data_IF_556931054284
#
_entry.id   IF_556931054284
#
_cell.length_a   1.000
_cell.length_b   1.000
_cell.length_c   1.000
_cell.angle_alpha   90.00
_cell.angle_beta   90.00
_cell.angle_gamma   90.00
#
_symmetry.space_group_name_H-M   'P 1'
#
loop_
_entity.id
_entity.type
_entity.pdbx_description
1 polymer ?
#
# COMPACT_ATOMS: atom_id res chain seq x y z
N UNK A 1 3.26 25.99 50.54
CA UNK A 1 4.21 27.33 49.82
C UNK A 1 4.40 26.86 47.98
N UNK A 2 3.70 27.31 47.70
CA UNK A 2 3.51 27.28 46.20
C UNK A 2 4.38 28.09 45.92
N UNK A 3 5.62 26.74 45.16
CA UNK A 3 6.55 28.06 44.08
C UNK A 3 5.99 28.37 42.58
N UNK A 4 6.07 30.12 42.57
CA UNK A 4 5.69 30.95 41.41
C UNK A 4 6.18 30.11 40.19
N UNK A 5 6.78 29.49 39.54
CA UNK A 5 7.25 29.12 38.76
C UNK A 5 7.48 30.14 37.83
N UNK A 6 8.08 30.92 37.33
CA UNK A 6 8.10 32.30 36.45
C UNK A 6 8.23 31.36 35.29
N UNK A 7 8.34 32.07 34.61
CA UNK A 7 8.24 32.05 32.56
C UNK A 7 9.46 31.88 32.49
N UNK A 8 10.03 32.55 33.08
CA UNK A 8 11.97 32.75 32.60
C UNK A 8 12.42 31.15 33.21
N UNK A 9 11.91 30.98 34.36
CA UNK A 9 12.41 29.35 35.31
C UNK A 9 11.81 28.43 33.89
N UNK A 10 11.00 28.11 33.15
CA UNK A 10 10.39 27.83 32.50
C UNK A 10 11.30 27.38 31.02
N UNK A 11 11.85 28.72 30.38
CA UNK A 11 12.85 28.83 29.40
C UNK A 11 14.09 28.76 30.10
N UNK A 12 13.93 28.99 30.95
CA UNK A 12 16.00 28.49 31.53
C UNK A 12 15.98 26.86 31.54
N UNK A 13 15.20 26.49 31.94
CA UNK A 13 15.37 24.62 31.94
C UNK A 13 15.18 24.19 30.93
N UNK A 14 14.38 24.76 30.01
CA UNK A 14 14.24 24.39 28.47
C UNK A 14 15.68 25.15 27.63
N UNK A 15 15.81 25.96 28.16
CA UNK A 15 17.44 26.16 27.44
C UNK A 15 18.45 25.30 27.78
N UNK A 16 18.25 24.86 29.51
CA UNK A 16 19.63 23.91 29.89
C UNK A 16 19.39 22.65 29.62
N UNK A 17 18.27 21.93 29.20
CA UNK A 17 17.86 21.05 28.60
C UNK A 17 18.27 20.96 26.94
N UNK A 18 18.41 22.14 26.40
CA UNK A 18 18.75 22.25 25.00
C UNK A 18 20.27 22.09 25.07
N UNK A 19 21.03 22.64 25.82
CA UNK A 19 22.50 22.22 26.23
C UNK A 19 22.55 20.81 26.05
N UNK A 20 22.10 19.94 26.89
CA UNK A 20 22.13 18.68 27.13
C UNK A 20 21.84 17.71 25.88
N UNK A 21 21.29 18.13 24.78
CA UNK A 21 21.25 17.38 23.46
C UNK A 21 22.10 17.67 22.52
N UNK A 22 23.21 18.83 22.68
CA UNK A 22 24.12 19.09 22.25
C UNK A 22 25.33 18.06 21.16
N UNK A 23 25.53 16.37 22.09
CA UNK A 23 26.69 15.72 21.65
C UNK A 23 25.31 14.92 20.76
N UNK A 24 24.97 14.68 19.62
CA UNK A 24 24.97 13.27 18.75
C UNK A 24 26.24 12.63 18.73
N UNK A 25 26.30 11.49 19.48
CA UNK A 25 27.30 10.67 19.33
C UNK A 25 27.42 9.80 17.85
N UNK A 26 28.30 10.17 17.28
CA UNK A 26 28.71 9.09 15.91
C UNK A 26 27.95 7.52 16.02
N UNK A 27 28.32 7.20 17.26
CA UNK A 27 27.50 5.88 17.21
C UNK A 27 25.67 6.19 17.68
N UNK A 28 25.75 6.86 18.16
CA UNK A 28 24.06 7.09 18.00
C UNK A 28 23.48 6.84 16.47
N UNK A 29 24.50 7.70 15.65
CA UNK A 29 23.49 7.78 14.57
C UNK A 29 23.72 6.43 13.29
N UNK A 30 24.96 5.98 13.98
CA UNK A 30 25.32 4.12 13.37
C UNK A 30 24.01 3.87 14.02
N UNK A 31 23.70 3.67 14.76
CA UNK A 31 22.86 2.73 15.87
C UNK A 31 21.39 3.25 15.31
N UNK A 32 21.04 4.37 14.85
CA UNK A 32 19.58 4.83 14.40
C UNK A 32 19.67 4.32 13.26
N UNK A 33 20.91 4.56 12.40
CA UNK A 33 20.79 4.06 10.68
C UNK A 33 20.64 2.84 10.88
N UNK A 34 21.30 1.75 11.20
CA UNK A 34 21.46 0.53 11.67
C UNK A 34 19.46 -0.24 11.85
N UNK A 35 19.37 0.36 12.82
CA UNK A 35 18.09 0.04 13.19
C UNK A 35 16.57 0.31 12.52
N UNK A 36 17.14 1.75 11.86
CA UNK A 36 16.11 1.84 11.20
C UNK A 36 15.67 1.22 9.77
N UNK A 37 17.37 0.92 8.96
CA UNK A 37 17.83 -0.39 8.52
C UNK A 37 17.04 -1.63 8.36
N UNK A 38 17.63 -2.06 9.46
CA UNK A 38 16.66 -3.22 9.95
C UNK A 38 15.17 -3.47 9.57
N UNK A 39 14.72 -2.23 10.53
CA UNK A 39 12.91 -2.22 10.36
C UNK A 39 12.19 -2.03 9.31
N UNK A 40 13.10 -1.16 7.87
CA UNK A 40 12.73 -1.42 6.82
C UNK A 40 12.83 -2.27 5.95
N UNK A 41 14.02 -3.09 6.17
CA UNK A 41 13.93 -4.82 5.79
C UNK A 41 13.08 -5.76 5.99
N UNK A 42 13.01 -5.80 7.26
CA UNK A 42 11.46 -5.95 7.91
C UNK A 42 10.32 -5.76 6.86
N UNK A 43 10.10 -4.27 7.59
CA UNK A 43 8.53 -4.38 6.03
C UNK A 43 9.18 -4.40 4.82
N UNK A 44 9.91 -4.15 3.94
CA UNK A 44 10.17 -5.05 2.83
C UNK A 44 9.48 -6.43 2.34
N UNK A 45 10.21 -6.92 3.60
CA UNK A 45 9.76 -8.17 3.42
C UNK A 45 8.55 -8.61 3.54
N UNK A 46 7.91 -8.05 4.19
CA UNK A 46 6.42 -8.03 4.79
C UNK A 46 5.17 -7.66 3.51
N UNK A 47 5.78 -6.60 2.99
CA UNK A 47 5.45 -6.32 1.75
C UNK A 47 5.33 -7.01 0.33
N UNK A 48 6.58 -7.48 0.19
CA UNK A 48 6.93 -8.25 -0.46
C UNK A 48 5.88 -9.19 -0.43
N UNK A 49 6.08 -10.62 0.72
CA UNK A 49 4.56 -11.34 0.76
C UNK A 49 3.45 -11.21 1.20
N UNK A 50 2.73 -9.41 1.27
CA UNK A 50 1.49 -9.08 1.01
C UNK A 50 0.67 -8.66 -0.03
N UNK A 51 2.10 -8.24 -0.75
CA UNK A 51 1.78 -8.12 -1.90
C UNK A 51 0.71 -9.27 -2.97
N UNK A 52 -0.66 -8.01 -3.59
CA UNK A 52 -1.55 -8.93 -4.38
C UNK A 52 -1.67 -7.94 -5.67
N UNK A 53 -1.40 -6.98 -5.64
CA UNK A 53 -1.20 -6.39 -7.29
C UNK A 53 -1.06 -6.94 -8.47
N UNK A 54 -1.32 -6.53 -9.62
CA UNK A 54 -0.97 -6.78 -10.74
C UNK A 54 0.30 -7.33 -11.12
N UNK A 55 1.83 -5.78 -10.52
CA UNK A 55 2.64 -5.94 -11.18
C UNK A 55 3.53 -5.81 -10.00
N UNK A 56 4.63 -6.53 -9.21
CA UNK A 56 5.13 -6.51 -8.04
C UNK A 56 6.67 -5.10 -8.47
N UNK A 57 6.24 -4.17 -8.07
CA UNK A 57 8.09 -3.28 -8.32
C UNK A 57 8.65 -3.58 -7.07
N UNK A 58 9.74 -3.97 -7.59
CA UNK A 58 11.16 -3.85 -7.01
C UNK A 58 11.41 -2.55 -6.06
N UNK A 59 11.21 -2.01 -7.10
CA UNK A 59 12.16 -0.41 -6.86
C UNK A 59 11.13 -0.27 -5.95
N UNK A 60 9.44 0.15 -6.28
CA UNK A 60 8.62 0.66 -4.76
C UNK A 60 9.07 0.05 -3.56
N UNK A 61 9.27 -1.48 -3.46
CA UNK A 61 9.50 -1.72 -2.22
C UNK A 61 10.63 -1.13 -1.73
N UNK A 62 12.26 -1.34 -1.95
CA UNK A 62 13.26 -0.69 -2.18
C UNK A 62 12.95 1.10 -1.31
N UNK A 63 11.98 1.46 -1.69
CA UNK A 63 11.68 2.78 -1.54
C UNK A 63 11.09 2.97 0.20
N UNK A 64 10.32 1.72 0.64
CA UNK A 64 10.04 2.11 2.11
C UNK A 64 11.01 1.67 3.35
N UNK A 65 12.64 1.09 2.61
CA UNK A 65 14.11 0.83 3.46
C UNK A 65 14.39 2.50 3.56
N UNK A 66 14.79 3.06 2.19
CA UNK A 66 15.08 4.37 2.31
C UNK A 66 14.03 5.55 3.05
N UNK A 67 12.90 5.00 2.62
CA UNK A 67 11.84 6.44 3.42
C UNK A 67 12.21 6.27 5.32
N UNK A 68 12.15 4.67 5.88
CA UNK A 68 12.45 4.49 6.70
C UNK A 68 13.48 5.13 7.26
N UNK A 69 14.74 5.29 6.64
CA UNK A 69 16.21 5.82 6.99
C UNK A 69 16.19 7.19 6.65
N UNK A 70 15.89 7.39 5.95
CA UNK A 70 16.06 9.28 5.62
C UNK A 70 14.83 10.22 6.97
N UNK A 71 13.60 9.16 7.29
CA UNK A 71 13.06 9.86 8.00
C UNK A 71 13.60 9.88 9.16
N UNK A 72 14.51 9.06 10.38
CA UNK A 72 15.08 8.48 11.12
C UNK A 72 16.18 9.75 11.14
N UNK A 73 16.97 10.09 9.72
CA UNK A 73 17.95 11.08 9.30
C UNK A 73 17.21 12.37 9.86
N UNK A 74 16.31 12.45 9.36
CA UNK A 74 15.47 13.60 9.28
C UNK A 74 14.81 14.24 11.21
N UNK A 75 14.25 13.19 11.68
CA UNK A 75 13.88 12.89 12.92
C UNK A 75 15.73 13.36 14.32
N UNK A 76 16.49 12.80 13.99
CA UNK A 76 17.56 12.62 14.18
C UNK A 76 18.37 14.63 14.72
N UNK A 77 18.19 14.67 13.12
CA UNK A 77 18.35 16.54 12.94
C UNK A 77 17.76 17.32 13.51
N UNK A 78 16.25 17.35 13.78
CA UNK A 78 15.57 18.05 13.95
C UNK A 78 15.88 18.18 15.84
N UNK A 79 15.82 16.82 16.62
CA UNK A 79 15.87 16.43 17.45
C UNK A 79 17.25 17.35 18.33
N UNK A 80 17.84 17.56 17.38
CA UNK A 80 19.48 18.57 17.47
C UNK A 80 19.38 20.03 18.05
N UNK A 81 18.26 20.71 17.11
CA UNK A 81 18.30 22.28 16.77
C UNK A 81 16.28 22.35 16.62
N UNK A 82 16.00 23.38 17.64
CA UNK A 82 14.97 23.85 17.69
C UNK A 82 13.82 24.93 16.14
N UNK A 83 15.61 25.64 15.79
CA UNK A 83 15.12 26.62 14.98
C UNK A 83 15.48 25.67 13.51
N UNK A 84 16.11 24.27 13.50
CA UNK A 84 16.07 23.69 12.11
C UNK A 84 15.20 23.05 12.17
N UNK A 85 14.49 22.70 12.97
CA UNK A 85 13.05 21.78 13.46
C UNK A 85 12.11 22.91 12.78
N UNK A 86 11.87 23.93 12.65
CA UNK A 86 10.67 24.64 12.34
C UNK A 86 11.32 25.40 10.91
N UNK A 87 12.18 25.35 10.81
CA UNK A 87 13.05 25.32 9.04
C UNK A 87 12.40 24.04 8.46
N UNK A 88 12.83 23.01 8.71
CA UNK A 88 12.74 21.57 7.97
C UNK A 88 10.96 21.64 7.92
N UNK A 89 9.82 21.36 8.92
CA UNK A 89 8.54 21.37 8.72
C UNK A 89 8.15 22.27 7.47
N UNK A 90 8.84 23.52 7.73
CA UNK A 90 8.24 24.51 6.52
C UNK A 90 8.82 23.90 5.20
N UNK A 91 9.99 23.47 5.21
CA UNK A 91 10.28 22.85 3.53
C UNK A 91 10.20 21.11 3.51
N UNK A 92 9.55 20.27 4.19
CA UNK A 92 8.82 19.82 3.62
C UNK A 92 7.17 19.62 3.26
N UNK A 93 6.52 20.66 4.38
CA UNK A 93 5.19 21.26 3.49
C UNK A 93 5.13 21.83 1.97
N UNK A 94 6.25 21.93 1.47
CA UNK A 94 5.98 22.25 0.17
C UNK A 94 6.62 20.87 -0.61
N UNK A 95 6.85 19.69 -0.38
CA UNK A 95 6.87 18.54 -0.99
C UNK A 95 5.83 18.08 -1.70
N UNK A 96 5.65 18.07 -2.80
CA UNK A 96 4.16 17.79 -3.60
C UNK A 96 4.06 16.62 -4.48
N UNK A 97 3.79 15.29 -3.62
CA UNK A 97 4.17 14.09 -4.87
C UNK A 97 2.91 14.04 -6.03
N UNK A 98 3.48 14.19 -7.20
CA UNK A 98 2.86 14.10 -7.98
C UNK A 98 2.59 12.84 -8.74
N UNK A 99 2.98 11.61 -7.94
CA UNK A 99 2.54 10.67 -8.59
C UNK A 99 1.09 10.01 -7.55
N UNK A 100 0.13 9.42 -8.29
CA UNK A 100 -0.64 8.95 -8.00
C UNK A 100 -0.56 7.72 -7.08
N UNK A 101 -0.82 7.24 -5.85
CA UNK A 101 -0.49 6.19 -5.33
C UNK A 101 -1.89 5.21 -5.82
N UNK A 102 -1.16 4.13 -6.25
CA UNK A 102 -2.96 3.60 -7.13
C UNK A 102 -3.04 2.05 -5.92
N UNK A 103 -2.56 1.79 -5.39
CA UNK A 103 -3.03 0.67 -4.02
C UNK A 103 -3.07 1.28 -2.87
N UNK A 104 -4.20 1.25 -2.67
CA UNK A 104 -4.73 1.93 -0.97
C UNK A 104 -3.60 1.21 0.24
N UNK A 105 -2.87 -0.03 -0.26
CA UNK A 105 -2.31 -0.44 0.87
C UNK A 105 -0.75 -0.12 0.78
N UNK A 106 -0.54 0.24 -0.38
CA UNK A 106 0.76 0.95 -0.49
C UNK A 106 0.68 2.23 0.59
N UNK A 107 0.29 3.34 1.01
CA UNK A 107 0.00 4.11 1.55
C UNK A 107 -0.22 4.03 3.31
N UNK A 108 -0.66 2.70 3.56
CA UNK A 108 -0.44 2.23 4.78
C UNK A 108 0.73 1.99 4.90
N UNK A 109 1.68 0.86 3.81
CA UNK A 109 3.66 0.83 4.05
C UNK A 109 4.40 2.06 3.92
N UNK A 110 3.82 2.62 3.42
CA UNK A 110 4.86 4.30 3.69
C UNK A 110 4.34 5.18 4.84
N UNK A 111 3.58 5.15 5.31
CA UNK A 111 2.76 5.62 6.50
C UNK A 111 3.82 4.66 7.91
N UNK A 112 3.80 3.15 7.36
CA UNK A 112 4.57 2.67 8.94
C UNK A 112 5.86 2.66 8.46
N UNK A 113 6.55 2.91 7.06
CA UNK A 113 7.92 3.00 6.90
C UNK A 113 8.14 4.22 7.85
N UNK A 114 7.50 5.49 7.62
CA UNK A 114 7.62 6.71 8.22
C UNK A 114 7.59 7.12 9.62
N UNK A 115 6.53 6.32 10.49
CA UNK A 115 6.13 6.23 11.62
C UNK A 115 7.62 5.01 12.57
N UNK A 116 8.08 4.13 11.88
CA UNK A 116 8.96 3.67 12.03
C UNK A 116 10.32 4.37 12.20
N UNK A 117 10.52 4.75 11.26
CA UNK A 117 11.50 5.98 10.94
C UNK A 117 11.69 7.46 11.94
N UNK A 118 10.27 7.79 12.25
CA UNK A 118 10.29 8.71 13.33
C UNK A 118 10.59 8.16 14.74
N UNK A 119 10.09 6.91 15.11
CA UNK A 119 10.27 5.90 16.45
C UNK A 119 12.02 5.84 16.46
N UNK A 120 12.40 5.33 15.50
CA UNK A 120 14.18 4.82 15.56
C UNK A 120 14.50 6.05 15.68
N UNK A 121 14.56 7.49 14.75
CA UNK A 121 15.33 8.51 14.86
C UNK A 121 15.30 9.47 16.28
N UNK A 122 13.75 9.49 17.16
CA UNK A 122 13.20 9.39 18.32
C UNK A 122 14.51 8.73 19.28
N UNK A 123 14.73 7.67 19.07
CA UNK A 123 15.69 6.72 19.81
C UNK A 123 14.82 5.70 20.91
N UNK A 124 14.05 5.93 20.43
CA UNK A 124 12.61 4.89 20.72
C UNK A 124 12.63 3.31 20.02
N UNK A 125 13.81 3.17 20.28
CA UNK A 125 13.70 1.25 19.90
C UNK A 125 13.05 0.51 19.94
N UNK A 126 12.50 0.54 21.15
CA UNK A 126 11.40 -0.69 21.85
C UNK A 126 9.79 -0.34 20.87
N UNK A 127 9.77 1.22 20.70
CA UNK A 127 8.35 1.48 20.19
C UNK A 127 8.33 1.02 19.06
N UNK A 128 9.54 1.15 18.23
CA UNK A 128 9.54 0.92 16.82
C UNK A 128 9.87 -0.48 16.27
N UNK A 129 10.56 -0.96 17.11
CA UNK A 129 10.49 -2.68 17.03
C UNK A 129 9.15 -3.22 17.32
N UNK A 130 8.31 -3.41 18.33
CA UNK A 130 7.06 -3.81 18.97
C UNK A 130 5.77 -3.63 18.34
N UNK A 131 5.63 -1.81 17.45
CA UNK A 131 5.02 -1.69 16.72
C UNK A 131 5.12 -1.37 15.08
N UNK A 132 6.32 -1.75 15.09
CA UNK A 132 6.59 -2.92 13.52
C UNK A 132 6.27 -4.12 13.73
N UNK A 133 6.42 -5.16 14.65
CA UNK A 133 6.11 -6.47 14.69
C UNK A 133 4.57 -6.46 14.88
N UNK A 134 3.76 -5.42 15.35
CA UNK A 134 2.19 -5.83 15.64
C UNK A 134 1.64 -5.31 14.04
N UNK A 135 2.32 -4.03 14.06
CA UNK A 135 1.79 -3.48 12.49
C UNK A 135 1.77 -5.02 11.39
N UNK A 136 3.29 -5.95 11.42
CA UNK A 136 3.55 -6.81 10.64
C UNK A 136 2.83 -8.07 10.54
N UNK A 137 2.54 -7.98 11.60
CA UNK A 137 1.78 -9.26 12.46
C UNK A 137 -0.43 -9.21 11.52
N UNK A 138 -0.54 -7.97 12.26
CA UNK A 138 -2.02 -7.52 11.64
C UNK A 138 -1.94 -7.25 10.16
N UNK A 139 -0.99 -7.25 9.13
CA UNK A 139 -1.08 -7.10 7.81
C UNK A 139 -1.06 -8.69 7.30
N UNK A 140 -0.37 -9.39 8.10
CA UNK A 140 -0.38 -10.59 7.58
C UNK A 140 -1.78 -11.76 8.07
N UNK A 141 -2.11 -11.03 9.02
CA UNK A 141 -3.31 -11.86 9.09
C UNK A 141 -4.97 -11.80 9.24
N UNK A 142 -4.43 -9.93 8.45
CA UNK A 142 -5.91 -9.39 7.68
C UNK A 142 -5.24 -10.00 5.89
N UNK A 143 -4.50 -10.30 5.47
CA UNK A 143 -4.05 -10.42 4.32
C UNK A 143 -3.91 -11.81 3.89
N UNK A 144 -4.35 -12.74 4.87
CA UNK A 144 -4.67 -14.38 4.74
C UNK A 144 -6.46 -14.58 4.49
N UNK A 145 -7.06 -13.50 5.36
CA UNK A 145 -8.38 -13.64 5.14
C UNK A 145 -9.08 -13.54 4.33
N UNK A 146 -8.27 -12.54 3.48
CA UNK A 146 -8.99 -12.01 1.92
C UNK A 146 -9.38 -13.12 1.03
N UNK A 147 -10.63 -14.16 0.99
CA UNK A 147 -11.10 -15.01 0.15
C UNK A 147 -10.66 -14.63 -1.83
N UNK A 148 -9.68 -15.92 -2.27
CA UNK A 148 -8.51 -15.52 -3.48
C UNK A 148 -9.59 -15.46 -4.78
N UNK A 149 -10.51 -14.78 -4.70
CA UNK A 149 -11.56 -14.32 -5.23
C UNK A 149 -11.07 -13.37 -6.62
N UNK A 150 -10.57 -13.14 -7.07
CA UNK A 150 -9.80 -12.32 -8.24
C UNK A 150 -11.49 -12.02 -9.44
N UNK A 151 -11.62 -10.60 -9.27
CA UNK A 151 -12.35 -10.31 -10.50
C UNK A 151 -12.04 -10.30 -11.48
N UNK A 152 -13.04 -10.96 -12.68
CA UNK A 152 -12.03 -11.12 -14.16
C UNK A 152 -13.40 -10.34 -15.01
N UNK A 153 -13.66 -9.58 -15.84
CA UNK A 153 -14.09 -9.60 -17.07
C UNK A 153 -14.29 -10.52 -17.64
N UNK A 154 -15.69 -10.95 -18.49
CA UNK A 154 -15.53 -12.26 -19.38
C UNK A 154 -16.61 -11.16 -20.37
N UNK A 155 -16.15 -10.96 -21.48
CA UNK A 155 -16.60 -10.35 -22.84
C UNK A 155 -17.00 -11.45 -23.21
N UNK A 156 -18.18 -11.29 -23.63
CA UNK A 156 -18.55 -12.48 -24.97
C UNK A 156 -19.44 -11.73 -26.25
N UNK A 157 -18.90 -12.10 -27.62
CA UNK A 157 -19.62 -11.61 -28.83
C UNK A 157 -20.24 -12.89 -29.36
N UNK A 158 -21.33 -12.78 -29.51
CA UNK A 158 -22.47 -13.87 -29.82
C UNK A 158 -23.96 -13.21 -30.79
N UNK A 159 -24.13 -14.12 -31.51
CA UNK A 159 -25.33 -13.70 -32.73
C UNK A 159 -26.65 -13.73 -31.52
N UNK A 160 -28.14 -13.23 -32.09
CA UNK A 160 -28.81 -13.29 -31.62
C UNK A 160 -29.33 -14.97 -31.34
N UNK A 161 -29.10 -15.95 -32.51
CA UNK A 161 -29.39 -17.39 -32.42
C UNK A 161 -28.76 -17.74 -31.05
N UNK A 162 -27.57 -17.54 -30.89
CA UNK A 162 -26.85 -17.95 -29.51
C UNK A 162 -27.12 -17.64 -28.12
N UNK A 163 -28.10 -16.53 -27.92
CA UNK A 163 -28.42 -16.41 -26.70
C UNK A 163 -28.99 -17.20 -25.89
N UNK A 164 -29.48 -17.92 -26.21
CA UNK A 164 -30.16 -19.35 -25.11
C UNK A 164 -29.34 -19.93 -24.58
N UNK A 165 -28.38 -20.83 -25.71
CA UNK A 165 -26.95 -21.54 -25.34
C UNK A 165 -26.03 -20.65 -24.35
N UNK A 166 -25.40 -19.82 -24.76
CA UNK A 166 -24.77 -18.46 -23.85
C UNK A 166 -25.35 -18.58 -22.50
N UNK A 167 -27.10 -18.01 -22.38
CA UNK A 167 -27.61 -18.04 -20.74
C UNK A 167 -27.33 -19.42 -20.27
N UNK A 168 -27.43 -20.43 -20.54
CA UNK A 168 -27.77 -21.73 -20.14
C UNK A 168 -25.94 -22.22 -19.30
N UNK A 169 -25.13 -21.90 -20.03
CA UNK A 169 -24.09 -22.12 -19.75
C UNK A 169 -23.52 -20.71 -18.23
N UNK A 170 -24.22 -19.60 -18.67
CA UNK A 170 -24.02 -18.50 -17.24
C UNK A 170 -24.53 -18.52 -16.79
N UNK A 171 -25.63 -19.58 -16.56
CA UNK A 171 -26.36 -19.70 -15.05
C UNK A 171 -25.78 -20.76 -14.32
N UNK A 172 -24.43 -21.47 -15.11
CA UNK A 172 -23.87 -22.41 -13.83
C UNK A 172 -22.36 -21.31 -13.05
N UNK A 173 -22.11 -20.08 -13.40
CA UNK A 173 -21.43 -19.23 -13.34
C UNK A 173 -22.09 -18.16 -12.00
N UNK A 174 -21.67 -17.90 -10.85
CA UNK A 174 -21.57 -16.47 -10.04
C UNK A 174 -21.31 -15.23 -11.20
N UNK A 175 -22.65 -14.37 -11.55
CA UNK A 175 -21.91 -13.36 -12.27
C UNK A 175 -22.66 -11.85 -12.36
N UNK A 176 -21.88 -10.75 -12.80
CA UNK A 176 -22.69 -9.60 -12.33
C UNK A 176 -22.33 -9.18 -13.95
N UNK A 177 -23.85 -8.56 -14.14
CA UNK A 177 -23.74 -8.04 -15.95
C UNK A 177 -23.32 -6.62 -15.63
N UNK A 178 -22.24 -5.89 -16.49
CA UNK A 178 -21.23 -5.36 -16.27
C UNK A 178 -21.96 -3.82 -17.60
N UNK A 179 -21.79 -4.71 -18.73
CA UNK A 179 -22.65 -3.86 -19.83
C UNK A 179 -23.29 -5.34 -20.98
N UNK A 180 -23.88 -4.76 -21.82
CA UNK A 180 -24.50 -5.57 -22.48
C UNK A 180 -25.11 -4.14 -23.62
N UNK A 181 -24.14 -4.66 -25.24
CA UNK A 181 -24.64 -3.76 -26.45
C UNK A 181 -25.29 -4.42 -27.53
N UNK A 182 -26.09 -4.08 -28.14
CA UNK A 182 -27.00 -4.70 -29.05
C UNK A 182 -26.54 -3.73 -30.46
N UNK A 183 -25.55 -4.78 -31.52
CA UNK A 183 -25.89 -4.00 -32.64
C UNK A 183 -26.61 -4.65 -33.30
N UNK A 184 -26.70 -4.41 -34.57
CA UNK A 184 -27.41 -5.39 -35.73
C UNK A 184 -26.60 -6.87 -36.20
N UNK A 185 -25.62 -7.00 -36.01
CA UNK A 185 -24.83 -8.04 -36.20
C UNK A 185 -24.17 -8.99 -35.24
N UNK A 186 -24.45 -8.33 -34.18
CA UNK A 186 -24.06 -9.12 -32.95
C UNK A 186 -24.33 -8.44 -31.24
N UNK A 187 -24.68 -9.39 -30.55
CA UNK A 187 -25.10 -8.92 -29.11
C UNK A 187 -23.27 -9.32 -28.25
N UNK A 188 -23.08 -7.68 -27.52
CA UNK A 188 -21.24 -7.83 -26.90
C UNK A 188 -21.87 -7.92 -25.64
N UNK A 189 -21.64 -8.26 -24.30
CA UNK A 189 -21.95 -9.33 -23.09
C UNK A 189 -20.82 -8.86 -22.55
N UNK A 190 -20.15 -7.91 -21.35
CA UNK A 190 -19.45 -7.88 -20.65
C UNK A 190 -20.13 -8.12 -19.06
N UNK A 191 -19.41 -9.56 -18.56
CA UNK A 191 -19.81 -9.58 -17.14
C UNK A 191 -18.60 -10.05 -16.18
N UNK A 192 -19.14 -9.51 -15.06
CA UNK A 192 -17.84 -9.32 -13.72
C UNK A 192 -18.47 -11.13 -13.18
N UNK A 193 -17.01 -12.10 -13.13
CA UNK A 193 -17.07 -13.58 -12.51
C UNK A 193 -15.99 -13.24 -11.93
N UNK A 194 -16.35 -13.85 -10.28
CA UNK A 194 -15.24 -14.46 -9.67
C UNK A 194 -15.02 -15.91 -9.79
N UNK A 195 -13.52 -15.79 -9.83
CA UNK A 195 -12.82 -17.43 -9.96
C UNK A 195 -12.18 -17.49 -8.66
N UNK A 196 -12.59 -18.94 -8.12
CA UNK A 196 -11.16 -19.26 -7.02
C UNK A 196 -10.04 -19.79 -7.29
N UNK A 197 -10.10 -20.26 -8.83
CA UNK A 197 -8.91 -20.89 -9.18
C UNK A 197 -9.06 -20.84 -10.87
N UNK A 198 -7.68 -20.79 -11.20
CA UNK A 198 -7.22 -20.45 -12.79
C UNK A 198 -7.74 -21.33 -13.52
N UNK A 199 -8.97 -22.06 -13.39
CA UNK A 199 -9.99 -22.82 -14.41
C UNK A 199 -10.59 -21.97 -15.59
N UNK A 200 -10.01 -21.92 -16.27
CA UNK A 200 -10.29 -21.11 -17.59
C UNK A 200 -11.06 -22.02 -18.61
N UNK A 201 -11.61 -23.56 -17.88
CA UNK A 201 -12.21 -24.10 -19.19
C UNK A 201 -13.40 -23.90 -19.43
N UNK A 202 -14.31 -22.95 -19.08
CA UNK A 202 -15.50 -22.57 -19.25
C UNK A 202 -15.13 -21.57 -20.36
N UNK A 203 -14.45 -21.21 -20.65
CA UNK A 203 -14.10 -19.95 -21.64
C UNK A 203 -13.88 -21.16 -22.93
N UNK A 204 -13.51 -22.20 -23.20
CA UNK A 204 -13.34 -22.95 -24.31
C UNK A 204 -15.01 -23.48 -24.90
N UNK A 205 -15.25 -23.66 -23.41
CA UNK A 205 -17.14 -24.26 -23.68
C UNK A 205 -17.76 -23.09 -24.39
N UNK A 206 -17.69 -22.11 -24.05
CA UNK A 206 -18.40 -21.03 -24.56
C UNK A 206 -17.91 -20.23 -26.23
N UNK A 207 -17.11 -20.68 -25.95
CA UNK A 207 -16.29 -20.14 -27.48
C UNK A 207 -16.60 -21.35 -28.34
N UNK A 208 -16.97 -22.38 -27.73
CA UNK A 208 -17.64 -23.33 -29.03
C UNK A 208 -19.36 -23.08 -29.61
N UNK A 209 -19.77 -22.86 -28.42
CA UNK A 209 -21.37 -22.40 -29.00
C UNK A 209 -21.49 -22.17 -30.65
N UNK A 210 -21.85 -22.84 -31.32
CA UNK A 210 -22.84 -22.09 -32.63
C UNK A 210 -23.17 -20.88 -32.60
N UNK A 211 -22.39 -19.87 -33.34
CA UNK A 211 -23.19 -18.29 -32.71
C UNK A 211 -22.28 -17.49 -32.02
N UNK A 212 -21.55 -17.96 -31.36
CA UNK A 212 -20.64 -17.15 -30.50
C UNK A 212 -19.32 -16.68 -31.29
N UNK A 213 -18.94 -15.61 -31.23
CA UNK A 213 -17.88 -15.07 -32.54
C UNK A 213 -16.25 -14.86 -31.55
N UNK A 214 -16.64 -14.38 -30.43
CA UNK A 214 -15.46 -14.41 -29.65
C UNK A 214 -15.86 -14.31 -28.02
N UNK A 215 -14.44 -14.95 -27.38
CA UNK A 215 -14.99 -14.90 -26.00
C UNK A 215 -13.76 -14.68 -25.61
N UNK A 216 -13.46 -13.52 -24.28
CA UNK A 216 -12.30 -13.19 -24.35
C UNK A 216 -12.41 -13.08 -22.10
N UNK A 217 -11.48 -13.80 -21.85
CA UNK A 217 -11.52 -13.52 -19.96
C UNK A 217 -10.07 -12.29 -20.18
N UNK A 218 -10.77 -11.47 -19.04
CA UNK A 218 -9.28 -10.47 -18.76
C UNK A 218 -10.09 -10.10 -16.90
N UNK A 219 -8.24 -10.38 -16.70
CA UNK A 219 -8.10 -10.10 -15.63
C UNK A 219 -8.74 -8.73 -15.01
N UNK A 220 -9.30 -8.10 -14.50
CA UNK A 220 -9.75 -6.99 -13.81
C UNK A 220 -9.42 -6.41 -11.95
N UNK A 221 -8.26 -5.55 -12.43
CA UNK A 221 -7.96 -4.75 -11.13
C UNK A 221 -7.66 -3.52 -10.90
N UNK A 222 -9.19 -3.22 -11.70
CA UNK A 222 -10.01 -2.00 -11.52
C UNK A 222 -9.38 -1.00 -11.69
N UNK A 223 -8.94 -0.68 -13.11
CA UNK A 223 -8.40 0.14 -13.47
C UNK A 223 -8.43 0.52 -15.17
N UNK A 224 -9.49 0.29 -14.90
CA UNK A 224 -9.86 0.15 -16.70
C UNK A 224 -10.63 1.96 -16.11
N UNK A 225 -10.00 2.95 -16.55
CA UNK A 225 -10.49 3.91 -17.07
C UNK A 225 -11.17 4.30 -18.08
N UNK A 226 -12.26 4.59 -17.78
CA UNK A 226 -13.50 4.88 -19.15
C UNK A 226 -12.62 6.11 -19.69
#
# INVERSE_FOLDING_TARGET
>A
MGENVNFQDLFKKSMLHLEAFRSISYIDVLLGLFASFGIGLFIFYIYKKTFRGVVYSYNYNVTFVLMTMITALIIMTISTNIILSLGMVGALSIVRFRTAVKDPLDIVYMFWSISAGIATGAKMYPVALIGSVGVGLALLWLSRRKVREQPYLLIIRHSETAISDVRIQLRKLTYTLKSKTVRKDYIEMTIEIRLRDDNTAFVNVLSAIEGVNDVSLINYTGDYAQ
#
